data_IF_607463853442
#
_entry.id   IF_607463853442
#
_cell.length_a   1.000
_cell.length_b   1.000
_cell.length_c   1.000
_cell.angle_alpha   90.00
_cell.angle_beta   90.00
_cell.angle_gamma   90.00
#
_symmetry.space_group_name_H-M   'P 1'
#
loop_
_entity.id
_entity.type
_entity.pdbx_description
1 polymer ?
#
# COMPACT_ATOMS: atom_id res chain seq x y z
N UNK A 1 2.67 -13.91 -7.31
CA UNK A 1 2.41 -14.69 -6.26
C UNK A 1 2.30 -14.39 -4.81
N UNK A 2 1.79 -15.30 -3.63
CA UNK A 2 2.51 -14.55 -2.28
C UNK A 2 3.44 -14.48 -1.88
N UNK A 3 4.52 -15.20 -2.71
CA UNK A 3 5.78 -14.81 -2.60
C UNK A 3 6.61 -13.96 -2.33
N UNK A 4 5.80 -12.86 -3.58
CA UNK A 4 6.26 -11.95 -4.54
C UNK A 4 6.17 -10.32 -3.29
N UNK A 5 5.23 -10.43 -2.11
CA UNK A 5 4.65 -9.61 -1.86
C UNK A 5 5.63 -9.33 -0.41
N UNK A 6 5.98 -8.17 -0.41
CA UNK A 6 6.79 -8.15 0.62
C UNK A 6 5.97 -7.58 2.07
N UNK A 7 6.77 -7.86 3.21
CA UNK A 7 6.10 -7.26 4.57
C UNK A 7 4.85 -7.76 5.39
N UNK A 8 4.11 -8.95 4.58
CA UNK A 8 3.03 -8.99 4.66
C UNK A 8 2.76 -10.97 5.53
N UNK A 9 3.98 -11.19 5.71
CA UNK A 9 4.36 -13.01 5.82
C UNK A 9 2.97 -13.49 6.41
N UNK A 10 2.71 -12.78 7.57
CA UNK A 10 1.46 -13.07 8.33
C UNK A 10 0.03 -13.31 7.70
N UNK A 11 0.05 -12.43 6.78
CA UNK A 11 -1.65 -12.75 5.84
C UNK A 11 -1.15 -13.43 5.18
N UNK A 12 0.07 -13.87 4.18
CA UNK A 12 0.43 -14.15 3.50
C UNK A 12 0.28 -16.29 3.67
N UNK A 13 0.77 -16.40 4.49
CA UNK A 13 0.68 -17.67 5.12
C UNK A 13 -0.52 -18.23 5.91
N UNK A 14 -1.24 -17.19 6.50
CA UNK A 14 -2.78 -17.20 6.75
C UNK A 14 -3.48 -17.83 5.66
N UNK A 15 -3.44 -17.03 4.29
CA UNK A 15 -3.94 -17.05 3.32
C UNK A 15 -3.92 -18.32 2.56
N UNK A 16 -2.35 -18.60 2.67
CA UNK A 16 -2.17 -20.03 2.03
C UNK A 16 -2.48 -21.15 2.65
N UNK A 17 -2.26 -21.54 3.72
CA UNK A 17 -3.15 -22.64 4.89
C UNK A 17 -4.40 -22.83 4.47
N UNK A 18 -5.15 -21.66 4.60
CA UNK A 18 -6.40 -21.69 4.18
C UNK A 18 -6.45 -22.33 3.01
N UNK A 19 -6.40 -21.75 1.83
CA UNK A 19 -6.21 -22.58 0.70
C UNK A 19 -6.15 -23.92 0.67
N UNK A 20 -4.37 -24.35 0.64
CA UNK A 20 -4.49 -25.58 0.99
C UNK A 20 -5.42 -26.33 1.74
N UNK A 21 -5.73 -25.94 3.15
CA UNK A 21 -7.08 -26.72 3.48
C UNK A 21 -8.30 -26.95 2.92
N UNK A 22 -9.02 -26.62 2.03
CA UNK A 22 -10.05 -25.64 1.41
C UNK A 22 -11.05 -24.91 2.11
N UNK A 23 -10.07 -24.28 3.38
CA UNK A 23 -11.18 -23.48 4.26
C UNK A 23 -11.16 -21.52 4.02
N UNK A 24 -12.37 -21.90 2.83
CA UNK A 24 -12.67 -20.39 2.10
C UNK A 24 -13.27 -19.79 3.12
N UNK A 25 -13.38 -18.57 3.88
CA UNK A 25 -14.44 -17.64 4.01
C UNK A 25 -14.72 -17.42 2.89
N UNK A 26 -16.38 -16.98 3.00
CA UNK A 26 -16.89 -16.24 2.43
C UNK A 26 -17.05 -14.73 2.23
N UNK A 27 -16.23 -13.97 3.34
CA UNK A 27 -15.69 -12.44 3.70
C UNK A 27 -14.90 -12.06 4.37
N UNK A 28 -13.49 -11.64 3.61
CA UNK A 28 -12.99 -11.12 4.32
C UNK A 28 -12.52 -9.44 4.41
N UNK A 29 -12.16 -8.68 5.50
CA UNK A 29 -11.30 -7.86 5.32
C UNK A 29 -10.13 -7.47 5.51
N UNK A 30 -9.94 -6.70 4.85
CA UNK A 30 -8.47 -6.04 4.70
C UNK A 30 -8.24 -4.80 5.29
N UNK A 31 -7.42 -4.43 6.61
CA UNK A 31 -7.45 -3.48 7.20
C UNK A 31 -5.99 -2.85 6.90
N UNK A 32 -5.59 -1.56 6.97
CA UNK A 32 -4.29 -1.26 7.49
C UNK A 32 -4.17 0.02 6.28
N UNK A 33 -2.88 1.15 6.40
CA UNK A 33 -2.18 2.02 5.64
C UNK A 33 -2.22 1.84 3.92
N UNK A 34 -2.51 2.86 3.38
CA UNK A 34 -2.35 3.08 1.84
C UNK A 34 -0.52 2.33 1.61
N UNK A 35 -1.18 1.30 0.46
CA UNK A 35 0.57 1.22 -0.76
C UNK A 35 0.97 -0.27 0.10
N UNK A 36 0.38 -0.76 1.43
CA UNK A 36 0.95 -2.08 2.11
C UNK A 36 0.56 -3.25 1.12
N UNK A 37 -0.36 -3.36 0.10
CA UNK A 37 0.00 -4.35 -1.03
C UNK A 37 -1.69 -5.51 -0.60
N UNK A 38 -2.92 -4.34 0.04
CA UNK A 38 -4.26 -4.98 0.57
C UNK A 38 -5.19 -5.30 -1.06
N UNK A 39 -4.99 -4.98 -2.10
CA UNK A 39 -5.54 -4.84 -3.28
C UNK A 39 -4.90 -5.97 -4.02
N UNK A 40 -3.18 -5.97 -4.19
CA UNK A 40 -2.94 -7.06 -4.68
C UNK A 40 -3.05 -8.46 -3.75
N UNK A 41 -2.91 -8.77 -2.48
CA UNK A 41 -3.45 -9.68 -1.78
C UNK A 41 -4.48 -10.07 -2.26
N UNK A 42 -5.83 -9.29 -2.42
CA UNK A 42 -7.38 -9.83 -2.43
C UNK A 42 -7.12 -10.38 -4.04
N UNK A 43 -6.34 -9.83 -5.02
CA UNK A 43 -6.25 -9.99 -6.74
C UNK A 43 -5.18 -11.47 -6.66
N UNK A 44 -4.28 -11.94 -5.57
CA UNK A 44 -3.98 -12.95 -5.71
C UNK A 44 -4.58 -13.89 -4.92
N UNK A 45 -5.52 -13.76 -3.89
CA UNK A 45 -6.60 -14.82 -3.05
C UNK A 45 -7.41 -15.13 -4.29
N UNK A 46 -7.78 -14.09 -5.33
CA UNK A 46 -8.76 -14.41 -6.22
C UNK A 46 -8.23 -15.03 -7.34
N UNK A 47 -7.34 -15.38 -7.48
CA UNK A 47 -6.18 -15.90 -8.76
C UNK A 47 -6.03 -17.59 -8.20
N UNK A 48 -5.82 -17.68 -6.64
CA UNK A 48 -5.65 -18.52 -5.99
C UNK A 48 -6.70 -19.82 -5.82
N UNK A 49 -8.13 -18.85 -5.16
CA UNK A 49 -9.30 -19.85 -5.10
C UNK A 49 -9.89 -20.67 -6.21
N UNK A 50 -9.77 -19.43 -7.40
CA UNK A 50 -10.04 -20.33 -9.09
C UNK A 50 -8.84 -20.59 -9.80
N UNK A 51 -7.62 -20.58 -9.39
CA UNK A 51 -6.62 -21.37 -10.04
C UNK A 51 -7.14 -23.05 -10.67
N UNK A 52 -6.62 -23.29 -11.60
CA UNK A 52 -7.23 -24.49 -12.27
C UNK A 52 -6.20 -25.48 -12.24
N UNK A 53 -4.36 -24.79 -11.88
CA UNK A 53 -3.15 -25.48 -12.34
C UNK A 53 -2.84 -25.95 -10.53
N UNK A 54 -2.10 -27.07 -10.67
CA UNK A 54 -2.00 -27.94 -9.22
C UNK A 54 -0.94 -26.97 -8.48
N UNK A 55 -0.07 -25.66 -8.45
CA UNK A 55 0.29 -24.92 -7.46
C UNK A 55 -0.62 -23.42 -7.49
N UNK A 56 -1.66 -23.62 -6.87
CA UNK A 56 -2.53 -21.87 -6.60
C UNK A 56 -1.38 -20.77 -6.02
N UNK A 57 -1.18 -19.72 -6.51
CA UNK A 57 -2.28 -19.77 -8.21
C UNK A 57 -0.34 -19.75 -8.87
N UNK A 58 -1.07 -20.63 -10.29
CA UNK A 58 0.05 -20.93 -11.39
C UNK A 58 0.32 -19.74 -12.11
N UNK A 59 -0.33 -18.23 -12.12
CA UNK A 59 -0.39 -17.51 -12.81
C UNK A 59 -0.21 -17.91 -14.69
N UNK A 60 -0.51 -18.90 -15.00
CA UNK A 60 -0.80 -19.70 -16.62
C UNK A 60 -2.03 -20.21 -16.81
N UNK A 61 -2.60 -20.74 -16.16
CA UNK A 61 -4.24 -20.73 -16.49
C UNK A 61 -5.19 -19.83 -16.59
N UNK A 62 -6.07 -19.61 -17.25
CA UNK A 62 -6.72 -18.98 -18.32
C UNK A 62 -7.73 -17.82 -17.23
N UNK A 63 -7.65 -19.05 -15.86
CA UNK A 63 -8.24 -18.22 -14.89
C UNK A 63 -7.23 -17.03 -14.64
N UNK A 64 -6.00 -17.18 -13.96
CA UNK A 64 -5.28 -16.59 -13.28
C UNK A 64 -4.42 -15.45 -14.44
N UNK A 65 -4.36 -15.71 -15.62
CA UNK A 65 -4.34 -14.77 -16.89
C UNK A 65 -5.26 -13.80 -17.25
N UNK A 66 -6.29 -13.82 -17.19
CA UNK A 66 -7.80 -13.19 -17.01
C UNK A 66 -7.70 -11.88 -15.92
N UNK A 67 -7.68 -12.82 -14.63
CA UNK A 67 -7.43 -12.38 -13.27
C UNK A 67 -6.60 -11.11 -13.37
N UNK A 68 -5.38 -11.29 -13.68
CA UNK A 68 -4.24 -10.62 -13.81
C UNK A 68 -5.07 -9.25 -14.53
N UNK A 69 -5.23 -9.58 -15.62
CA UNK A 69 -5.67 -8.70 -16.88
C UNK A 69 -6.77 -7.32 -16.14
N UNK A 70 -7.09 -8.34 -15.49
CA UNK A 70 -8.66 -7.49 -15.22
C UNK A 70 -9.72 -7.74 -15.43
N UNK A 71 -9.83 -9.02 -17.10
CA UNK A 71 -10.79 -9.31 -17.45
C UNK A 71 -11.93 -10.57 -17.51
N UNK A 72 -11.21 -10.92 -16.08
CA UNK A 72 -12.66 -12.06 -15.42
C UNK A 72 -13.65 -11.90 -15.05
N UNK A 73 -15.10 -12.43 -15.84
CA UNK A 73 -16.44 -12.28 -15.50
C UNK A 73 -16.70 -12.76 -14.47
N UNK A 74 -16.42 -13.37 -13.46
CA UNK A 74 -16.31 -14.21 -12.02
C UNK A 74 -15.37 -12.84 -11.19
N UNK A 75 -14.50 -12.38 -11.22
CA UNK A 75 -13.90 -11.36 -10.21
C UNK A 75 -14.06 -10.14 -10.83
N UNK A 76 -14.49 -9.54 -10.24
CA UNK A 76 -15.51 -7.79 -10.04
C UNK A 76 -14.75 -7.29 -8.95
N UNK A 77 -13.91 -6.13 -9.58
CA UNK A 77 -13.41 -5.28 -8.89
C UNK A 77 -14.22 -4.13 -8.63
N UNK A 78 -14.55 -3.10 -7.48
CA UNK A 78 -14.90 -2.00 -7.20
C UNK A 78 -14.11 -1.18 -6.18
N UNK A 79 -13.97 -0.01 -6.84
CA UNK A 79 -13.84 1.28 -6.07
C UNK A 79 -15.02 1.71 -5.33
N UNK A 80 -14.62 1.67 -4.08
CA UNK A 80 -16.30 2.25 -3.59
C UNK A 80 -15.96 3.79 -3.00
N UNK A 81 -14.71 4.16 -3.67
CA UNK A 81 -14.82 5.97 -3.59
C UNK A 81 -15.65 6.68 -4.84
N UNK A 82 -15.49 5.69 -6.12
CA UNK A 82 -15.96 6.25 -7.62
C UNK A 82 -17.59 5.50 -7.77
N UNK A 83 -17.85 4.47 -6.69
CA UNK A 83 -19.33 3.77 -6.56
C UNK A 83 -19.95 3.05 -5.40
N UNK A 84 -20.27 4.44 -4.60
CA UNK A 84 -20.37 4.59 -3.58
C UNK A 84 -21.84 4.70 -3.01
N UNK A 85 -22.43 4.69 -3.84
CA UNK A 85 -24.51 4.62 -3.67
C UNK A 85 -25.04 3.17 -3.46
N UNK A 86 -26.19 3.78 -3.04
CA UNK A 86 -27.09 2.22 -3.19
C UNK A 86 -27.64 1.68 -4.13
N UNK A 87 -27.47 2.01 -5.21
CA UNK A 87 -27.96 1.65 -6.85
C UNK A 87 -26.86 0.55 -7.16
N UNK A 88 -25.88 0.91 -7.19
CA UNK A 88 -24.43 0.16 -7.31
C UNK A 88 -24.23 -1.14 -6.65
N UNK A 89 -24.94 -1.12 -5.21
CA UNK A 89 -24.71 -1.68 -4.41
C UNK A 89 -25.84 -2.47 -4.42
N UNK A 90 -27.17 -2.27 -5.05
CA UNK A 90 -28.14 -3.39 -5.12
C UNK A 90 -28.10 -3.62 -6.66
N UNK A 91 -27.28 -3.43 -7.58
CA UNK A 91 -26.75 -3.66 -8.78
C UNK A 91 -25.90 -4.95 -8.81
N UNK A 92 -24.85 -4.73 -7.52
CA UNK A 92 -23.93 -5.96 -7.30
C UNK A 92 -24.63 -7.10 -6.81
N UNK A 93 -25.55 -6.82 -5.58
CA UNK A 93 -26.76 -7.80 -4.65
C UNK A 93 -27.35 -8.63 -5.47
N UNK A 94 -27.77 -8.21 -6.53
CA UNK A 94 -28.42 -8.85 -7.57
C UNK A 94 -27.76 -10.13 -8.20
N UNK A 95 -26.65 -9.43 -8.62
CA UNK A 95 -25.66 -10.18 -9.17
C UNK A 95 -25.06 -11.07 -8.68
N UNK A 96 -25.46 -11.58 -7.06
CA UNK A 96 -24.74 -12.53 -6.40
C UNK A 96 -25.40 -13.18 -6.15
N UNK A 97 -26.86 -13.45 -6.76
CA UNK A 97 -27.66 -14.51 -6.92
C UNK A 97 -27.04 -15.65 -8.02
N UNK A 98 -26.52 -15.19 -9.61
CA UNK A 98 -26.09 -16.00 -10.32
C UNK A 98 -24.58 -17.00 -9.84
N UNK A 99 -24.65 -17.63 -10.36
CA UNK A 99 -23.48 -18.73 -10.45
C UNK A 99 -22.74 -18.36 -11.12
N UNK A 100 -20.94 -18.92 -10.75
CA UNK A 100 -20.20 -18.39 -11.70
C UNK A 100 -20.11 -18.76 -13.24
N UNK A 101 -19.66 -18.07 -13.96
CA UNK A 101 -19.47 -18.59 -15.69
C UNK A 101 -18.40 -19.40 -15.50
N UNK A 102 -17.45 -19.28 -15.37
CA UNK A 102 -15.74 -19.90 -15.42
C UNK A 102 -14.84 -20.20 -14.35
N UNK A 103 -15.19 -20.01 -13.24
CA UNK A 103 -14.69 -20.12 -11.82
C UNK A 103 -15.46 -20.88 -10.96
N UNK A 104 -14.70 -20.97 -9.81
CA UNK A 104 -15.14 -22.25 -8.69
C UNK A 104 -15.85 -20.79 -8.14
N UNK A 105 -15.45 -19.55 -7.96
CA UNK A 105 -16.07 -18.88 -6.79
C UNK A 105 -16.15 -17.44 -7.81
N UNK A 106 -17.10 -17.08 -7.69
CA UNK A 106 -17.37 -15.49 -7.84
C UNK A 106 -17.09 -14.39 -6.88
N UNK A 107 -15.86 -13.77 -7.09
CA UNK A 107 -15.25 -12.84 -5.92
C UNK A 107 -15.65 -11.40 -6.25
N UNK A 108 -15.98 -11.07 -5.29
CA UNK A 108 -16.00 -8.85 -5.11
C UNK A 108 -14.96 -8.66 -4.36
N UNK A 109 -14.20 -8.09 -5.27
CA UNK A 109 -12.90 -6.91 -4.61
C UNK A 109 -13.38 -5.84 -4.67
N UNK A 110 -14.29 -5.02 -3.15
CA UNK A 110 -14.69 -4.20 -2.98
C UNK A 110 -13.63 -3.13 -2.47
N UNK A 111 -12.83 -2.05 -2.80
CA UNK A 111 -11.72 -1.39 -2.42
C UNK A 111 -12.19 0.01 -1.75
N UNK A 112 -11.24 0.72 -0.58
CA UNK A 112 -12.07 1.81 0.16
C UNK A 112 -13.36 1.79 0.37
N UNK A 113 -13.67 0.40 0.83
CA UNK A 113 -14.74 -0.13 1.37
C UNK A 113 -15.81 0.86 2.65
N UNK A 114 -14.76 1.86 3.13
CA UNK A 114 -15.34 2.84 4.25
C UNK A 114 -15.68 3.96 3.77
N UNK A 115 -15.88 4.18 2.24
CA UNK A 115 -16.43 5.43 1.66
C UNK A 115 -17.97 4.83 1.09
N UNK A 116 -18.04 3.51 1.16
CA UNK A 116 -19.55 3.26 0.90
C UNK A 116 -20.42 4.10 1.75
N UNK A 117 -21.95 4.33 1.20
CA UNK A 117 -23.10 5.01 2.33
C UNK A 117 -23.38 3.93 3.13
N UNK A 118 -23.84 4.71 4.15
CA UNK A 118 -24.58 3.19 5.63
C UNK A 118 -25.87 3.06 4.49
N UNK A 119 -26.58 3.09 4.03
CA UNK A 119 -27.42 2.62 3.23
C UNK A 119 -27.10 1.46 2.22
N UNK A 120 -25.84 1.77 1.77
CA UNK A 120 -24.97 0.98 0.93
C UNK A 120 -24.75 -0.56 1.59
N UNK A 121 -23.80 -0.29 3.13
CA UNK A 121 -23.29 -1.13 3.48
C UNK A 121 -25.11 -1.65 4.70
N UNK A 122 -25.96 -1.71 4.77
CA UNK A 122 -26.90 -2.42 5.08
C UNK A 122 -27.61 -3.24 4.09
N UNK A 123 -27.45 -2.92 2.55
CA UNK A 123 -27.75 -3.61 1.84
C UNK A 123 -27.12 -4.93 1.62
N UNK A 124 -25.68 -4.41 1.54
CA UNK A 124 -24.48 -5.69 1.77
C UNK A 124 -24.66 -6.56 2.95
N UNK A 125 -25.41 -6.39 3.74
CA UNK A 125 -25.28 -7.11 5.33
C UNK A 125 -26.00 -8.18 5.09
N UNK A 126 -27.20 -8.14 4.70
CA UNK A 126 -27.99 -9.19 4.42
C UNK A 126 -27.25 -10.64 3.85
N UNK A 127 -26.28 -10.28 2.66
CA UNK A 127 -25.54 -11.07 1.74
C UNK A 127 -24.65 -11.89 2.37
N UNK A 128 -23.93 -10.56 3.88
CA UNK A 128 -22.87 -11.55 3.80
C UNK A 128 -23.70 -11.73 5.23
N UNK A 129 -24.59 -12.08 5.58
CA UNK A 129 -25.37 -13.00 6.43
C UNK A 129 -25.81 -14.40 6.52
N UNK A 130 -26.51 -13.95 4.79
CA UNK A 130 -26.17 -15.45 4.52
C UNK A 130 -25.88 -15.70 2.76
N UNK A 131 -24.54 -15.91 2.82
CA UNK A 131 -23.62 -15.64 1.46
C UNK A 131 -24.02 -17.00 0.62
N UNK A 132 -24.48 -17.01 -0.77
CA UNK A 132 -24.35 -18.61 -1.41
C UNK A 132 -22.93 -18.71 -1.47
N UNK A 133 -23.00 -20.05 -1.60
CA UNK A 133 -21.84 -20.98 -1.41
C UNK A 133 -20.63 -20.58 -2.29
N UNK A 134 -20.70 -20.32 -3.51
CA UNK A 134 -20.49 -19.25 -4.32
C UNK A 134 -19.41 -17.99 -4.49
N UNK A 135 -19.97 -17.63 -3.19
CA UNK A 135 -19.65 -16.33 -3.67
C UNK A 135 -18.20 -15.69 -2.03
N UNK A 136 -17.11 -15.48 -2.93
CA UNK A 136 -16.19 -14.63 -1.85
C UNK A 136 -16.41 -13.33 -1.59
N UNK A 137 -16.42 -12.16 -0.77
CA UNK A 137 -16.06 -10.95 -1.12
C UNK A 137 -14.90 -10.89 -0.10
N UNK A 138 -14.14 -9.41 -1.00
CA UNK A 138 -12.84 -8.96 0.19
C UNK A 138 -12.85 -7.70 -0.52
N UNK A 139 -13.33 -7.42 1.09
CA UNK A 139 -13.33 -6.09 0.98
C UNK A 139 -12.10 -5.30 1.73
N UNK A 140 -11.57 -4.26 0.93
CA UNK A 140 -10.08 -3.50 1.90
C UNK A 140 -10.39 -1.95 2.33
N UNK A 141 -9.48 -1.75 3.43
CA UNK A 141 -10.01 -0.14 3.84
C UNK A 141 -8.77 0.06 4.40
N UNK A 142 -8.48 1.41 4.64
CA UNK A 142 -7.54 2.11 5.20
C UNK A 142 -7.74 2.77 6.41
N UNK A 143 -9.20 2.86 6.32
CA UNK A 143 -10.04 3.42 8.01
C UNK A 143 -10.59 2.42 8.22
N UNK A 144 -10.18 1.48 9.00
CA UNK A 144 -11.03 0.80 9.53
C UNK A 144 -12.08 1.07 10.74
N UNK A 145 -11.46 1.72 11.28
CA UNK A 145 -12.97 2.39 12.49
C UNK A 145 -14.10 2.79 11.64
N UNK A 146 -13.93 3.58 10.94
CA UNK A 146 -15.62 4.16 9.94
C UNK A 146 -16.46 2.24 9.63
N UNK A 147 -15.96 1.14 9.68
CA UNK A 147 -16.76 0.05 8.97
C UNK A 147 -17.65 -0.62 10.29
N UNK A 148 -18.59 -0.46 9.91
CA UNK A 148 -19.57 -0.88 11.13
C UNK A 148 -19.48 -1.92 11.83
N UNK A 149 -19.39 -2.45 12.71
CA UNK A 149 -19.09 -3.24 13.67
C UNK A 149 -19.66 -5.01 13.01
N UNK A 150 -21.14 -4.86 12.84
CA UNK A 150 -21.54 -5.39 12.37
C UNK A 150 -21.38 -6.25 10.67
N UNK A 151 -20.78 -5.49 9.68
CA UNK A 151 -20.01 -6.04 9.01
C UNK A 151 -18.23 -6.93 8.99
N UNK A 152 -17.48 -5.96 10.56
CA UNK A 152 -15.95 -6.33 11.25
C UNK A 152 -16.63 -8.17 11.07
N UNK A 153 -17.38 -8.29 12.33
CA UNK A 153 -18.32 -9.47 12.79
C UNK A 153 -18.54 -11.16 11.92
N UNK A 154 -18.46 -10.43 10.50
CA UNK A 154 -18.77 -11.10 9.51
C UNK A 154 -18.05 -11.35 8.64
N UNK A 155 -16.49 -11.03 8.97
CA UNK A 155 -15.19 -10.89 8.30
C UNK A 155 -14.31 -11.69 8.63
N UNK A 156 -13.89 -11.98 7.92
CA UNK A 156 -12.39 -12.62 8.72
C UNK A 156 -11.32 -11.70 8.38
N UNK A 157 -10.96 -10.91 9.55
CA UNK A 157 -9.98 -9.92 9.68
C UNK A 157 -8.56 -10.22 9.15
N UNK A 158 -8.02 -9.14 8.40
CA UNK A 158 -6.82 -9.18 8.18
C UNK A 158 -5.81 -7.89 8.39
N UNK A 159 -5.36 -7.27 9.41
CA UNK A 159 -4.13 -5.84 9.77
C UNK A 159 -2.81 -6.14 9.02
N UNK A 160 -2.64 -4.85 7.66
CA UNK A 160 -1.96 -4.83 7.54
C UNK A 160 -1.03 -3.90 7.68
N UNK A 161 0.41 -3.87 7.67
CA UNK A 161 1.16 -3.65 8.12
C UNK A 161 2.06 -2.63 7.16
N UNK A 162 2.70 -1.39 7.75
CA UNK A 162 3.78 -0.61 7.06
C UNK A 162 4.55 -1.29 6.57
N UNK A 163 5.16 -1.32 6.10
CA UNK A 163 6.43 -2.65 5.04
C UNK A 163 7.34 -2.15 5.40
N UNK A 164 8.20 -2.62 6.17
CA UNK A 164 9.52 -2.04 7.06
C UNK A 164 10.77 -1.81 5.35
N UNK A 165 11.41 -0.92 6.00
CA UNK A 165 12.45 -0.13 5.18
C UNK A 165 13.25 -1.28 4.36
N UNK A 166 13.69 -2.70 5.20
CA UNK A 166 14.91 -3.68 4.73
C UNK A 166 13.25 -4.18 3.77
N UNK A 167 12.36 -4.77 3.69
CA UNK A 167 11.40 -5.14 2.70
C UNK A 167 11.47 -3.94 1.53
N UNK A 168 11.08 -3.20 1.63
CA UNK A 168 11.53 -2.37 0.68
C UNK A 168 12.52 -1.72 -0.10
N UNK A 169 13.63 -1.76 0.34
CA UNK A 169 14.90 -2.06 -0.40
C UNK A 169 15.37 -2.98 -1.13
N UNK A 170 14.64 -4.14 -0.47
CA UNK A 170 14.90 -5.73 -0.98
C UNK A 170 14.41 -5.42 -2.54
N UNK A 171 12.83 -5.03 -2.07
CA UNK A 171 11.94 -4.94 -3.41
C UNK A 171 12.42 -4.01 -4.40
N UNK A 172 13.12 -2.91 -4.21
CA UNK A 172 13.79 -1.93 -5.15
C UNK A 172 14.99 -2.39 -5.97
N UNK A 173 15.83 -3.15 -4.99
CA UNK A 173 16.72 -3.70 -5.62
C UNK A 173 16.19 -4.91 -6.79
N UNK A 174 15.48 -5.53 -6.15
CA UNK A 174 15.32 -6.86 -7.33
C UNK A 174 14.54 -6.40 -8.44
N UNK A 175 13.67 -4.83 -8.31
CA UNK A 175 13.14 -4.44 -10.01
C UNK A 175 14.35 -3.89 -10.12
N UNK A 176 15.30 -3.00 -9.94
CA UNK A 176 16.74 -2.42 -10.51
C UNK A 176 17.00 -3.34 -11.60
N UNK A 177 17.49 -4.84 -10.59
CA UNK A 177 18.89 -5.79 -11.14
C UNK A 177 17.76 -5.92 -12.40
N UNK A 178 16.09 -6.28 -12.90
CA UNK A 178 15.67 -7.09 -13.36
C UNK A 178 15.79 -6.33 -14.57
N UNK A 179 15.86 -4.37 -14.06
CA UNK A 179 16.00 -3.86 -15.25
C UNK A 179 17.34 -3.29 -15.54
N UNK A 180 18.10 -3.96 -15.21
CA UNK A 180 19.23 -3.77 -14.91
C UNK A 180 19.83 -2.28 -15.24
N UNK A 181 19.71 -1.61 -14.24
CA UNK A 181 19.34 -0.12 -13.93
C UNK A 181 20.51 0.28 -13.01
N UNK A 182 21.86 1.12 -13.22
CA UNK A 182 23.17 1.04 -12.23
C UNK A 182 22.28 2.18 -11.15
N UNK A 183 22.61 1.98 -9.82
CA UNK A 183 22.11 2.88 -8.54
C UNK A 183 23.15 2.57 -7.56
N UNK A 184 22.92 3.80 -6.31
CA UNK A 184 23.40 4.06 -5.21
C UNK A 184 22.54 3.25 -3.90
N UNK A 185 23.37 2.16 -3.01
CA UNK A 185 22.88 1.90 -2.06
C UNK A 185 21.31 3.22 -1.31
N UNK A 186 22.51 4.34 -1.16
CA UNK A 186 21.70 5.54 -0.32
C UNK A 186 20.93 6.01 -0.80
N UNK A 187 20.50 5.90 -2.39
CA UNK A 187 19.55 6.08 -3.20
C UNK A 187 18.00 5.11 -2.81
N UNK A 188 18.31 3.83 -2.03
CA UNK A 188 17.35 3.08 -1.90
C UNK A 188 16.63 3.30 -0.12
N UNK A 189 17.30 3.54 0.49
CA UNK A 189 17.06 3.76 1.75
C UNK A 189 16.65 5.44 1.61
N UNK A 190 17.08 6.54 1.06
CA UNK A 190 15.90 7.60 1.06
C UNK A 190 14.53 7.25 0.12
N UNK A 191 14.50 6.12 -0.74
CA UNK A 191 13.18 5.93 -1.54
C UNK A 191 12.54 5.38 -0.33
N UNK A 192 13.14 4.76 0.55
CA UNK A 192 12.12 3.86 1.54
C UNK A 192 11.95 4.79 2.82
N UNK A 193 12.36 5.23 2.72
CA UNK A 193 11.91 6.55 4.01
C UNK A 193 11.11 7.84 3.01
N UNK A 194 10.97 8.42 2.38
CA UNK A 194 10.12 8.61 1.28
C UNK A 194 8.71 8.06 1.43
N UNK A 195 8.86 6.75 1.04
CA UNK A 195 7.96 5.89 1.00
C UNK A 195 6.40 5.57 2.08
N UNK A 196 7.24 6.06 3.35
CA UNK A 196 6.95 5.73 4.89
C UNK A 196 6.27 4.26 4.95
N UNK A 197 6.92 2.97 4.57
CA UNK A 197 5.95 1.91 4.41
C UNK A 197 4.88 1.87 3.93
N UNK A 198 4.88 2.72 2.33
CA UNK A 198 3.85 2.08 1.17
C UNK A 198 4.82 1.68 0.26
N UNK A 199 4.75 0.42 -0.56
CA UNK A 199 5.61 -0.24 -1.21
C UNK A 199 4.95 0.28 -2.37
N UNK A 200 3.57 0.79 -2.93
CA UNK A 200 3.32 0.91 -4.09
C UNK A 200 3.75 2.73 -4.06
N UNK A 201 4.02 3.17 -2.85
CA UNK A 201 4.82 4.93 -3.27
C UNK A 201 6.46 4.71 -2.80
N UNK A 202 6.53 3.58 -3.04
CA UNK A 202 7.96 3.56 -3.20
C UNK A 202 8.16 3.31 -4.55
N UNK A 203 7.82 2.34 -5.43
CA UNK A 203 7.57 1.87 -6.51
C UNK A 203 7.37 2.75 -7.67
N UNK A 204 6.58 4.31 -7.09
CA UNK A 204 5.95 5.09 -8.00
C UNK A 204 7.02 6.53 -8.14
N UNK A 205 8.16 6.55 -6.58
CA UNK A 205 9.13 7.07 -6.62
C UNK A 205 10.52 6.86 -7.15
N UNK A 206 10.48 5.63 -7.37
CA UNK A 206 11.16 4.58 -8.47
C UNK A 206 11.32 5.24 -9.56
N UNK A 207 9.57 5.38 -9.93
CA UNK A 207 9.72 5.36 -11.62
C UNK A 207 10.10 6.63 -11.52
N UNK A 208 9.79 7.99 -11.19
CA UNK A 208 9.98 8.65 -11.37
C UNK A 208 11.22 9.78 -11.45
N UNK A 209 12.03 8.66 -10.55
CA UNK A 209 13.59 8.90 -10.87
C UNK A 209 14.24 8.53 -11.82
N UNK A 210 13.69 7.52 -12.35
CA UNK A 210 14.22 6.63 -13.18
C UNK A 210 13.66 7.47 -15.04
N UNK A 211 12.46 8.24 -14.81
CA UNK A 211 12.25 8.84 -15.63
C UNK A 211 13.13 10.14 -15.84
N UNK A 212 13.60 10.72 -14.79
CA UNK A 212 14.26 11.94 -14.79
C UNK A 212 15.90 11.61 -15.66
N UNK A 213 16.61 10.31 -14.86
CA UNK A 213 17.57 9.68 -15.26
C UNK A 213 17.95 8.00 -15.06
N UNK A 214 18.32 7.82 -16.25
CA UNK A 214 18.25 6.13 -15.68
C UNK A 214 19.50 5.68 -15.13
N UNK A 215 19.79 6.76 -14.38
CA UNK A 215 21.30 6.20 -13.49
C UNK A 215 20.28 6.83 -12.07
N UNK A 216 19.66 5.74 -10.90
CA UNK A 216 19.33 6.20 -9.61
C UNK A 216 20.66 6.79 -8.92
N UNK A 217 20.83 8.19 -8.44
CA UNK A 217 21.57 8.82 -7.63
C UNK A 217 20.78 9.78 -6.37
N UNK A 218 21.54 10.01 -5.49
CA UNK A 218 20.76 10.80 -4.11
C UNK A 218 20.91 11.76 -4.92
N UNK A 219 21.45 12.49 -5.62
CA UNK A 219 21.86 13.72 -6.55
C UNK A 219 20.27 13.91 -6.98
N UNK A 220 19.90 13.05 -7.87
CA UNK A 220 18.86 12.93 -8.79
C UNK A 220 17.42 12.87 -8.20
N UNK A 221 17.73 12.20 -7.02
CA UNK A 221 16.39 12.31 -6.15
C UNK A 221 16.26 13.26 -5.55
N UNK A 222 17.23 13.78 -4.45
CA UNK A 222 17.21 15.65 -3.98
C UNK A 222 16.69 16.24 -5.30
N UNK A 223 16.69 16.30 -6.50
CA UNK A 223 16.31 17.34 -7.32
C UNK A 223 14.58 17.27 -7.87
N UNK A 224 14.53 15.70 -7.63
CA UNK A 224 13.24 15.32 -8.54
C UNK A 224 12.23 15.70 -6.95
N UNK A 225 12.68 15.56 -5.80
CA UNK A 225 11.57 15.81 -4.79
C UNK A 225 11.79 17.24 -4.10
N UNK A 226 12.87 17.50 -4.92
CA UNK A 226 13.18 18.72 -3.48
C UNK A 226 13.95 18.74 -2.48
N UNK A 227 14.51 17.54 -1.87
CA UNK A 227 14.68 17.12 -0.94
C UNK A 227 16.25 18.15 -0.54
N UNK A 228 16.24 18.46 0.72
CA UNK A 228 17.57 19.40 1.28
C UNK A 228 18.50 18.69 1.21
N UNK A 229 19.79 18.44 1.44
CA UNK A 229 20.87 17.76 1.93
C UNK A 229 20.85 18.32 3.42
N UNK A 230 21.42 17.19 3.84
CA UNK A 230 21.76 17.03 5.65
C UNK A 230 22.42 18.34 5.87
N UNK A 231 23.46 19.23 5.32
CA UNK A 231 24.04 19.97 5.66
C UNK A 231 23.14 21.23 5.69
N UNK A 232 22.59 21.42 4.72
CA UNK A 232 21.71 22.70 4.31
C UNK A 232 20.43 22.91 5.85
N UNK A 233 20.18 21.81 6.03
CA UNK A 233 19.58 21.27 7.31
C UNK A 233 20.03 21.81 8.31
N UNK A 234 20.93 21.10 8.41
CA UNK A 234 21.68 21.43 9.73
C UNK A 234 21.93 23.01 10.22
N UNK A 235 22.52 23.48 8.75
CA UNK A 235 22.93 24.80 8.51
C UNK A 235 21.63 25.93 9.31
N UNK A 236 20.79 25.29 8.67
CA UNK A 236 19.20 25.99 8.99
C UNK A 236 18.94 26.61 10.44
N UNK A 237 18.73 24.96 11.03
CA UNK A 237 18.84 24.48 12.60
C UNK A 237 19.85 25.76 13.25
N UNK A 238 20.93 25.53 12.80
CA UNK A 238 22.04 26.44 13.59
C UNK A 238 21.60 27.91 13.62
N UNK A 239 21.24 28.47 12.62
CA UNK A 239 20.74 30.06 12.44
C UNK A 239 19.39 29.86 12.73
N UNK A 240 18.51 28.90 13.60
CA UNK A 240 17.54 29.52 14.47
C UNK A 240 18.17 29.35 15.82
N UNK A 241 18.69 28.28 16.19
CA UNK A 241 19.42 28.36 17.27
C UNK A 241 19.98 29.45 17.67
N UNK A 242 20.88 29.88 16.78
CA UNK A 242 21.57 31.22 17.32
C UNK A 242 20.53 32.92 17.03
N UNK A 243 19.36 32.19 16.76
CA UNK A 243 18.16 33.70 16.65
C UNK A 243 18.59 34.65 14.99
N UNK A 244 19.61 34.13 14.57
CA UNK A 244 20.11 34.81 13.00
C UNK A 244 18.84 34.96 12.13
N UNK A 245 17.55 35.73 12.69
CA UNK A 245 16.26 35.49 12.10
C UNK A 245 16.67 36.18 10.34
N UNK A 246 17.41 36.89 10.12
CA UNK A 246 18.06 37.50 8.94
C UNK A 246 18.48 36.53 8.31
N UNK A 247 18.90 35.38 8.33
CA UNK A 247 19.80 34.63 7.36
C UNK A 247 19.16 33.41 7.17
N UNK A 248 17.91 32.86 8.18
CA UNK A 248 16.82 32.22 8.36
C UNK A 248 16.21 32.87 7.34
N UNK A 249 15.61 33.75 7.16
CA UNK A 249 14.25 34.43 5.88
C UNK A 249 15.01 34.14 4.89
N UNK A 250 16.72 34.77 4.92
CA UNK A 250 17.34 34.48 3.02
C UNK A 250 17.80 32.97 2.86
N UNK A 251 17.45 32.35 3.37
CA UNK A 251 18.19 30.60 3.32
C UNK A 251 16.48 30.33 2.80
N UNK A 252 15.20 30.47 3.70
CA UNK A 252 14.08 30.11 3.32
C UNK A 252 13.53 30.94 2.44
N UNK A 253 13.14 32.09 1.91
CA UNK A 253 13.44 32.20 0.42
C UNK A 253 14.32 31.38 -1.04
N UNK A 254 15.44 31.52 -0.62
CA UNK A 254 16.30 30.74 -1.28
C UNK A 254 15.82 29.29 -1.42
N UNK A 255 15.42 28.63 -0.68
CA UNK A 255 14.54 27.62 -0.86
C UNK A 255 13.55 27.47 -1.41
N UNK A 256 12.42 28.66 -1.69
CA UNK A 256 11.70 28.48 -1.99
C UNK A 256 11.71 28.72 -3.44
N UNK A 257 12.72 29.21 -4.09
CA UNK A 257 13.34 29.45 -5.09
C UNK A 257 13.62 28.22 -5.89
N UNK A 258 14.49 27.22 -4.98
CA UNK A 258 14.17 25.84 -5.54
C UNK A 258 13.13 25.05 -5.60
N UNK A 259 11.79 25.51 -5.29
CA UNK A 259 10.76 24.82 -5.39
C UNK A 259 10.92 23.64 -4.15
N UNK A 260 11.20 23.98 -3.00
CA UNK A 260 11.81 23.11 -1.77
C UNK A 260 10.38 23.07 -1.09
N UNK A 261 9.45 21.71 -0.75
CA UNK A 261 8.52 21.73 -0.21
C UNK A 261 8.54 22.57 1.27
N UNK A 262 8.04 23.78 1.89
CA UNK A 262 8.33 23.64 3.08
C UNK A 262 7.88 22.83 4.34
N UNK A 263 6.23 22.03 4.06
CA UNK A 263 6.26 21.34 4.52
C UNK A 263 7.01 20.17 5.05
N UNK A 264 7.48 19.77 4.22
CA UNK A 264 8.27 18.35 4.15
C UNK A 264 9.73 19.54 4.96
N UNK A 265 9.80 20.39 4.78
CA UNK A 265 11.22 20.56 5.31
C UNK A 265 10.96 21.10 6.82
N UNK A 266 10.31 21.21 7.12
CA UNK A 266 9.20 21.50 8.57
C UNK A 266 9.69 19.89 9.39
N UNK A 267 8.89 18.99 8.44
CA UNK A 267 9.01 17.67 9.02
C UNK A 267 10.44 16.99 9.19
N UNK A 268 11.65 17.45 8.20
CA UNK A 268 12.82 17.07 8.57
C UNK A 268 13.58 17.63 9.65
N UNK A 269 13.23 18.57 9.59
CA UNK A 269 13.87 19.95 10.80
C UNK A 269 13.34 19.22 11.90
N UNK A 270 11.88 18.77 12.51
CA UNK A 270 11.48 18.27 13.28
C UNK A 270 12.14 16.79 14.00
N UNK A 271 12.41 15.74 12.61
CA UNK A 271 12.98 15.01 13.19
C UNK A 271 14.72 14.59 12.85
N UNK A 272 15.51 15.94 12.63
CA UNK A 272 16.48 15.88 13.01
C UNK A 272 16.89 16.60 15.00
N UNK A 273 16.09 17.49 15.05
CA UNK A 273 15.60 17.86 16.19
C UNK A 273 15.39 16.13 17.32
N UNK A 274 14.17 15.77 17.05
CA UNK A 274 13.87 15.00 17.58
C UNK A 274 15.35 13.48 18.17
N UNK A 275 16.10 13.95 16.57
CA UNK A 275 17.22 12.36 16.94
C UNK A 275 18.21 13.41 18.13
N UNK A 276 18.02 14.76 17.61
CA UNK A 276 19.47 15.20 18.53
C UNK A 276 19.25 15.70 20.20
N UNK A 277 17.69 15.11 20.33
CA UNK A 277 17.21 15.03 21.57
C UNK A 277 17.43 13.66 22.45
N UNK A 278 17.03 12.66 21.58
CA UNK A 278 16.95 11.35 21.76
C UNK A 278 18.70 11.04 22.39
N UNK A 279 19.68 11.23 21.28
CA UNK A 279 21.33 11.21 21.34
C UNK A 279 21.77 11.58 22.48
N UNK A 280 21.37 12.87 22.65
CA UNK A 280 21.55 13.72 23.46
C UNK A 280 21.34 12.98 25.13
N UNK A 281 20.19 12.45 25.37
CA UNK A 281 19.67 11.55 26.78
C UNK A 281 19.98 10.37 26.76
N UNK A 282 20.19 9.26 25.98
CA UNK A 282 20.61 7.84 25.42
C UNK A 282 22.37 7.62 25.15
N UNK A 283 23.09 8.84 24.83
CA UNK A 283 23.83 8.96 23.96
C UNK A 283 24.02 7.31 23.09
N UNK A 284 22.73 6.53 22.58
CA UNK A 284 22.80 5.33 21.69
C UNK A 284 21.86 5.66 20.27
N UNK A 285 23.49 5.30 19.43
CA UNK A 285 22.55 5.52 18.07
C UNK A 285 21.32 4.58 17.47
N UNK A 286 21.46 3.18 18.19
CA UNK A 286 20.60 3.04 17.55
C UNK A 286 18.70 2.74 17.57
N UNK A 287 18.80 4.11 18.40
CA UNK A 287 17.56 4.49 18.73
C UNK A 287 16.94 5.84 17.48
N UNK A 288 18.41 6.13 17.13
CA UNK A 288 17.81 6.93 15.91
C UNK A 288 16.65 6.82 14.77
N UNK A 289 15.95 7.44 14.62
CA UNK A 289 15.27 6.70 12.95
C UNK A 289 15.51 7.80 11.86
#
# INVERSE_FOLDING_TARGET
>A
TFEDVAGQSHVTITLKNAIKENRIAHAYLFAGPRGTGKTTIAKILAKAINCTGDHPPCNECPNCKAITQGDHPDVIEIDAASNNGVNEVRDLIDKVKYAPINAKYKVYIIDEVHMMTPEAFNALLKTLEEPPAHIVFILATTEPHKILPTIISRCQRFDFKRVDEHDIISRLEYVLKEENVEYDEESLEIISKLADGGMRDALSILEQCLAYDRHLTVENINKVYGLLANDEKIRLIKLLLTKDMKNVLKTLDHMMSLSIDLKRLTQDLIDVLKDVIIFKNTQDLSLLF
#
